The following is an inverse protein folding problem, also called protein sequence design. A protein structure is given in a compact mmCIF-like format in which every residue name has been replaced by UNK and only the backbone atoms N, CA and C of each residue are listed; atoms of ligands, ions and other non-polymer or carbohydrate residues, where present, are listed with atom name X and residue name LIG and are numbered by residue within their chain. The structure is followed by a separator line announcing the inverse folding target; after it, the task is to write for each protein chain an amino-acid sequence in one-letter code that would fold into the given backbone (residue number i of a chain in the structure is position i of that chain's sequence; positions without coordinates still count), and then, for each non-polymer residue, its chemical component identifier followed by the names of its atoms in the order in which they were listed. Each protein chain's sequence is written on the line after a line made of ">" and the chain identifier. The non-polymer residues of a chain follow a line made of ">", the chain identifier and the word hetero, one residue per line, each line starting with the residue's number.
data_IF_244441511493
#
_entry.id   IF_244441511493
#
_cell.length_a   1.000
_cell.length_b   1.000
_cell.length_c   1.000
_cell.angle_alpha   90.00
_cell.angle_beta   90.00
_cell.angle_gamma   90.00
#
_symmetry.space_group_name_H-M   'P 1'
#
loop_
_entity.id
_entity.type
_entity.pdbx_description
1 polymer ?
#
# COMPACT_ATOMS: atom_id res chain seq x y z
N UNK A 1 8.66 23.70 9.15
CA UNK A 1 7.77 21.93 9.53
C UNK A 1 7.36 21.29 7.94
N UNK A 2 6.96 19.98 8.19
CA UNK A 2 6.52 19.12 7.36
C UNK A 2 4.90 19.92 6.89
N UNK A 3 4.39 20.76 7.82
CA UNK A 3 2.96 21.49 7.77
C UNK A 3 2.81 22.26 6.31
N UNK A 4 3.99 23.14 6.66
CA UNK A 4 4.55 24.29 6.10
C UNK A 4 4.90 23.97 4.59
N UNK A 5 5.31 22.86 4.48
CA UNK A 5 5.99 21.91 3.13
C UNK A 5 4.76 21.80 2.19
N UNK A 6 3.90 21.09 2.79
CA UNK A 6 2.70 20.74 1.98
C UNK A 6 1.87 21.59 2.19
N UNK A 7 1.25 23.08 2.55
CA UNK A 7 0.90 23.93 2.11
C UNK A 7 1.49 24.92 0.99
N UNK A 8 2.59 25.12 0.55
CA UNK A 8 3.58 25.26 -0.40
C UNK A 8 2.81 24.58 -1.69
N UNK A 9 2.95 23.02 -0.96
CA UNK A 9 3.24 22.20 -2.28
C UNK A 9 1.56 22.37 -2.57
N UNK A 10 1.08 22.02 -2.00
CA UNK A 10 -0.33 21.51 -2.22
C UNK A 10 -1.73 22.24 -2.08
N UNK A 11 -1.43 23.79 -1.70
CA UNK A 11 -2.52 24.97 -1.49
C UNK A 11 -3.42 24.78 -0.51
N UNK A 12 -4.33 25.24 -0.20
CA UNK A 12 -5.14 26.26 1.03
C UNK A 12 -6.35 24.88 1.05
N UNK A 13 -6.53 23.83 -0.09
CA UNK A 13 -7.13 22.76 -0.44
C UNK A 13 -6.93 21.60 0.33
N UNK A 14 -5.62 21.29 1.24
CA UNK A 14 -5.38 20.62 2.15
C UNK A 14 -5.37 21.33 3.39
N UNK A 15 -6.09 21.81 3.88
CA UNK A 15 -6.26 22.76 5.09
C UNK A 15 -6.53 21.85 6.21
N UNK A 16 -6.98 20.03 6.12
CA UNK A 16 -6.39 19.65 7.35
C UNK A 16 -4.51 19.17 6.91
N UNK A 17 -3.51 20.14 6.78
CA UNK A 17 -2.13 19.98 6.80
C UNK A 17 -1.72 19.08 8.05
N UNK A 18 -2.63 19.07 9.04
CA UNK A 18 -2.22 18.01 10.52
C UNK A 18 -2.25 16.42 9.87
N UNK A 19 -2.63 15.98 8.94
CA UNK A 19 -3.28 14.58 8.72
C UNK A 19 -2.49 14.24 8.08
N UNK A 20 -1.75 12.79 8.12
CA UNK A 20 -0.71 12.17 7.95
C UNK A 20 -1.11 11.85 6.66
N UNK A 21 -2.48 11.73 5.94
CA UNK A 21 -2.71 11.59 4.93
C UNK A 21 -1.64 12.34 3.72
N UNK A 22 -2.24 13.25 4.23
CA UNK A 22 -1.52 14.64 3.05
C UNK A 22 0.27 14.10 2.65
N UNK A 23 0.64 13.28 3.29
CA UNK A 23 1.99 13.29 3.37
C UNK A 23 2.24 11.98 1.98
N UNK A 24 1.11 11.30 1.66
CA UNK A 24 1.15 10.58 0.46
C UNK A 24 0.34 10.83 -0.47
N UNK A 25 0.70 10.14 -1.89
CA UNK A 25 -0.48 10.19 -3.17
C UNK A 25 -1.63 9.85 -2.66
N UNK A 26 -1.80 8.59 -2.30
CA UNK A 26 -3.15 7.98 -1.97
C UNK A 26 -3.63 8.47 -0.62
N UNK A 27 -3.03 9.17 0.01
CA UNK A 27 -3.73 9.98 1.42
C UNK A 27 -4.20 11.33 0.49
N UNK A 28 -3.77 12.04 -0.24
CA UNK A 28 -3.91 12.76 -1.13
C UNK A 28 -5.36 12.79 -2.00
N UNK A 29 -5.18 11.63 -2.34
CA UNK A 29 -6.48 10.99 -3.27
C UNK A 29 -7.58 10.73 -2.49
N UNK A 30 -7.45 10.31 -1.25
CA UNK A 30 -8.68 10.38 0.04
C UNK A 30 -9.35 11.06 0.12
N UNK A 31 -8.28 12.47 0.46
CA UNK A 31 -8.59 13.62 1.19
C UNK A 31 -9.38 14.58 -0.30
N UNK A 32 -8.95 14.37 -1.44
CA UNK A 32 -9.63 15.05 -2.56
C UNK A 32 -10.85 14.51 -2.94
N UNK A 33 -10.98 13.45 -2.21
CA UNK A 33 -12.62 12.54 -2.54
C UNK A 33 -12.21 11.61 -3.95
N UNK A 34 -11.27 11.69 -3.97
CA UNK A 34 -11.18 10.56 -5.70
C UNK A 34 -10.98 9.04 -4.95
N UNK A 35 -10.48 8.40 -3.78
CA UNK A 35 -10.39 7.19 -3.55
C UNK A 35 -11.27 7.53 -2.40
N UNK A 36 -12.05 5.77 -1.90
CA UNK A 36 -12.93 5.68 -0.57
C UNK A 36 -12.11 5.42 0.31
N UNK A 37 -12.47 5.73 1.40
CA UNK A 37 -11.29 4.82 2.72
C UNK A 37 -11.33 3.89 2.88
N UNK A 38 -12.07 2.94 2.41
CA UNK A 38 -11.63 1.41 2.20
C UNK A 38 -10.50 1.07 0.88
N UNK A 39 -10.75 2.08 0.19
CA UNK A 39 -9.53 1.76 -1.10
C UNK A 39 -8.31 2.07 -0.46
N UNK A 40 -7.88 3.28 0.07
CA UNK A 40 -6.98 4.04 1.26
C UNK A 40 -6.56 2.89 2.04
N UNK A 41 -7.49 2.23 2.84
CA UNK A 41 -7.04 1.29 3.57
C UNK A 41 -6.06 0.30 3.17
N UNK A 42 -6.76 -0.52 1.76
CA UNK A 42 -6.22 -1.44 1.08
C UNK A 42 -4.64 -1.25 0.52
N UNK A 43 -5.02 0.42 0.10
CA UNK A 43 -3.61 0.75 -0.07
C UNK A 43 -2.59 0.64 1.02
N UNK A 44 -2.86 0.73 2.37
CA UNK A 44 -1.45 0.66 3.07
C UNK A 44 -1.49 -0.57 3.30
N UNK A 45 -2.75 -1.50 3.27
CA UNK A 45 -2.27 -2.88 3.40
C UNK A 45 -1.58 -3.82 2.65
N UNK A 46 -1.58 -3.46 1.14
CA UNK A 46 -0.74 -3.68 0.36
C UNK A 46 0.50 -3.02 0.24
N UNK A 47 0.97 -2.21 0.48
CA UNK A 47 2.38 -1.10 1.00
C UNK A 47 2.93 -2.09 2.13
N UNK A 48 2.11 -2.13 3.14
CA UNK A 48 2.64 -3.10 4.92
C UNK A 48 3.18 -4.45 3.97
N UNK A 49 2.33 -5.22 3.42
CA UNK A 49 2.80 -6.61 2.94
C UNK A 49 3.61 -6.65 1.79
N UNK A 50 3.95 -5.54 1.04
CA UNK A 50 5.27 -5.47 0.24
C UNK A 50 6.64 -5.17 1.11
N UNK A 51 6.45 -4.34 2.18
CA UNK A 51 7.23 -3.69 3.09
C UNK A 51 7.68 -5.03 3.90
N UNK A 52 6.89 -6.23 4.69
CA UNK A 52 7.18 -7.21 5.37
C UNK A 52 7.56 -8.39 4.33
N UNK A 53 7.40 -8.39 2.80
CA UNK A 53 7.59 -9.46 2.04
C UNK A 53 9.71 -8.82 2.29
N UNK A 54 9.61 -7.69 1.47
CA UNK A 54 10.95 -7.23 1.21
C UNK A 54 12.05 -7.47 2.05
N UNK A 55 11.80 -7.10 4.14
CA UNK A 55 12.68 -7.65 4.55
C UNK A 55 12.44 -9.00 4.96
N UNK A 56 11.62 -9.99 4.60
CA UNK A 56 11.92 -11.17 4.64
C UNK A 56 12.81 -11.83 3.85
N UNK A 57 13.33 -10.95 2.75
CA UNK A 57 14.15 -11.53 2.07
C UNK A 57 15.46 -10.76 1.92
N UNK A 58 15.88 -9.95 3.16
CA UNK A 58 16.41 -9.46 3.61
C UNK A 58 17.35 -8.33 3.03
N UNK A 59 16.37 -7.64 2.60
CA UNK A 59 16.68 -5.80 2.22
C UNK A 59 17.57 -5.42 2.58
N UNK A 60 18.23 -4.40 2.25
CA UNK A 60 18.63 -3.21 2.49
C UNK A 60 18.32 -2.70 3.32
N UNK A 61 19.21 -3.18 4.66
CA UNK A 61 18.76 -2.38 6.29
C UNK A 61 19.18 -1.02 5.85
N UNK A 62 18.34 0.18 6.30
CA UNK A 62 18.42 1.33 6.79
C UNK A 62 19.61 1.41 6.77
N UNK A 63 20.49 2.51 6.79
CA UNK A 63 21.81 2.90 7.22
C UNK A 63 21.62 3.40 8.68
N UNK A 64 22.08 2.90 9.49
CA UNK A 64 22.27 2.92 10.69
C UNK A 64 21.02 2.10 11.81
N UNK A 65 20.55 1.15 11.28
CA UNK A 65 20.17 0.04 11.65
C UNK A 65 20.74 -0.99 12.35
N UNK A 66 21.99 -0.80 12.49
CA UNK A 66 22.57 -1.95 13.28
C UNK A 66 22.43 -2.13 14.31
N UNK A 67 21.45 -3.11 14.82
CA UNK A 67 21.64 -3.06 16.20
C UNK A 67 22.80 -3.97 16.27
N UNK A 68 23.61 -3.50 17.60
CA UNK A 68 25.03 -4.39 17.94
C UNK A 68 24.24 -5.72 18.77
N UNK A 69 23.30 -5.74 18.85
CA UNK A 69 22.29 -6.75 19.59
C UNK A 69 21.66 -7.60 18.35
N UNK A 70 21.52 -7.58 17.27
CA UNK A 70 20.93 -8.20 16.35
C UNK A 70 22.34 -9.53 16.16
N UNK A 71 21.54 -10.58 16.54
CA UNK A 71 22.07 -12.05 16.97
C UNK A 71 22.64 -12.52 14.99
N UNK A 72 24.11 -11.96 14.52
CA UNK A 72 23.94 -12.90 13.67
C UNK A 72 24.16 -14.53 13.06
N UNK A 73 23.12 -14.80 13.61
CA UNK A 73 22.95 -15.80 13.52
C UNK A 73 21.81 -16.93 12.86
N UNK A 74 21.70 -17.79 12.66
CA UNK A 74 20.45 -18.22 12.03
C UNK A 74 19.22 -17.91 12.26
N UNK A 75 18.14 -17.16 11.38
CA UNK A 75 16.77 -16.87 11.79
C UNK A 75 16.55 -18.37 12.67
N UNK A 76 16.08 -18.06 14.07
CA UNK A 76 14.88 -18.71 14.54
C UNK A 76 13.87 -19.42 13.85
N UNK A 77 13.69 -20.47 14.42
CA UNK A 77 12.09 -20.85 13.82
C UNK A 77 11.17 -20.27 13.39
N UNK A 78 10.75 -19.01 14.35
CA UNK A 78 9.80 -18.17 14.38
C UNK A 78 10.15 -16.84 12.94
N UNK A 79 11.37 -16.69 12.66
CA UNK A 79 11.79 -15.60 11.77
C UNK A 79 11.73 -16.11 10.30
N UNK A 80 11.89 -17.44 10.29
CA UNK A 80 11.63 -18.34 9.21
C UNK A 80 10.18 -18.54 8.93
N UNK A 81 9.10 -18.98 9.71
CA UNK A 81 7.87 -19.19 9.40
C UNK A 81 6.88 -17.74 9.43
N UNK A 82 7.47 -16.44 9.89
CA UNK A 82 7.17 -15.29 9.41
C UNK A 82 7.45 -14.81 7.86
N UNK A 83 8.75 -14.78 7.81
CA UNK A 83 9.48 -15.06 6.32
C UNK A 83 8.13 -15.83 5.45
N UNK A 84 8.07 -17.05 5.41
CA UNK A 84 6.56 -17.53 4.59
C UNK A 84 5.54 -17.18 4.44
N UNK A 85 5.25 -16.33 5.67
CA UNK A 85 3.42 -15.59 5.96
C UNK A 85 3.52 -14.43 5.07
N UNK A 86 4.63 -13.38 5.22
CA UNK A 86 4.65 -12.77 4.57
C UNK A 86 4.71 -12.87 3.52
N UNK A 87 5.62 -13.92 2.58
CA UNK A 87 6.07 -13.90 1.44
C UNK A 87 4.58 -14.58 0.49
N UNK A 88 3.76 -15.52 1.45
CA UNK A 88 2.69 -15.91 1.23
C UNK A 88 1.60 -14.69 0.83
N UNK A 89 1.83 -13.77 2.45
CA UNK A 89 0.64 -12.91 2.07
C UNK A 89 0.44 -12.12 0.93
N UNK A 90 2.16 -11.34 0.25
CA UNK A 90 2.34 -10.61 -0.59
C UNK A 90 1.88 -11.27 -1.83
N UNK A 91 1.87 -12.70 -2.33
CA UNK A 91 1.77 -13.55 -3.28
C UNK A 91 0.03 -13.66 -3.32
N UNK A 92 -0.70 -14.04 -2.61
CA UNK A 92 -1.47 -13.96 -2.37
C UNK A 92 -2.27 -12.41 -2.86
N UNK A 93 -2.17 -11.05 -2.22
CA UNK A 93 -2.45 -9.97 -2.46
C UNK A 93 -2.20 -9.80 -4.44
N UNK A 94 -0.74 -9.76 -4.64
CA UNK A 94 -1.33 -9.83 -5.81
C UNK A 94 -1.69 -10.77 -7.03
N UNK A 95 -1.91 -12.04 -6.23
CA UNK A 95 -2.91 -12.78 -7.37
C UNK A 95 -4.20 -12.22 -7.42
N UNK A 96 -4.45 -11.76 -6.49
CA UNK A 96 -5.88 -11.50 -6.42
C UNK A 96 -5.86 -9.90 -7.61
N UNK A 97 -5.15 -9.10 -7.46
CA UNK A 97 -4.67 -7.91 -8.54
C UNK A 97 -4.75 -8.76 -9.80
N UNK A 98 -3.99 -9.57 -9.89
CA UNK A 98 -3.64 -10.61 -10.97
C UNK A 98 -5.26 -10.74 -11.58
N UNK A 99 -5.91 -11.93 -11.12
CA UNK A 99 -7.44 -12.31 -11.33
C UNK A 99 -8.61 -10.85 -11.56
N UNK A 100 -8.05 -9.63 -11.18
CA UNK A 100 -8.94 -8.98 -11.68
C UNK A 100 -8.41 -8.07 -12.72
N UNK A 101 -7.17 -8.18 -13.00
CA UNK A 101 -6.62 -7.63 -14.39
C UNK A 101 -7.37 -8.73 -15.71
N UNK A 102 -6.92 -10.13 -15.16
CA UNK A 102 -7.76 -10.89 -16.17
C UNK A 102 -9.39 -11.07 -16.45
N UNK A 103 -9.91 -10.61 -15.67
CA UNK A 103 -11.34 -10.08 -16.48
C UNK A 103 -11.40 -8.82 -17.12
N UNK A 104 -10.60 -7.99 -16.71
CA UNK A 104 -10.55 -6.76 -18.03
C UNK A 104 -9.64 -7.44 -19.14
N UNK A 105 -9.81 -8.86 -19.59
CA UNK A 105 -9.04 -9.06 -21.15
C UNK A 105 -8.05 -8.42 -21.17
N UNK A 106 -7.38 -7.69 -20.39
CA UNK A 106 -5.89 -7.73 -20.37
C UNK A 106 -6.02 -6.02 -20.90
N UNK A 107 -7.25 -5.21 -20.57
CA UNK A 107 -7.40 -3.99 -20.49
C UNK A 107 -7.07 -3.65 -19.11
N UNK A 108 -6.29 -2.16 -19.25
CA UNK A 108 -5.31 -1.65 -17.78
C UNK A 108 -4.56 -2.06 -17.67
N UNK A 109 -4.06 -1.45 -16.52
CA UNK A 109 -2.52 -1.39 -15.70
C UNK A 109 -2.65 -2.06 -14.73
N UNK A 110 -3.32 -2.37 -13.65
CA UNK A 110 -3.91 -2.42 -12.45
C UNK A 110 -2.75 -2.15 -11.74
N UNK A 111 -1.62 -3.45 -12.02
CA UNK A 111 -0.25 -3.95 -11.31
C UNK A 111 0.54 -2.41 -10.96
N UNK A 112 0.85 -2.00 -12.23
CA UNK A 112 1.32 -0.79 -12.32
C UNK A 112 0.84 0.47 -11.93
N UNK A 113 -0.38 0.19 -11.82
CA UNK A 113 -1.25 0.94 -10.95
C UNK A 113 -0.65 1.81 -9.76
N UNK A 114 -0.56 0.49 -9.22
CA UNK A 114 -0.68 -0.01 -7.75
C UNK A 114 0.84 0.30 -7.19
N UNK A 115 1.75 -0.37 -8.29
CA UNK A 115 3.11 -0.25 -7.91
C UNK A 115 3.45 0.95 -8.24
N UNK A 116 3.46 2.22 -8.94
CA UNK A 116 3.77 3.21 -9.00
C UNK A 116 3.24 4.11 -7.65
N UNK A 117 1.39 4.27 -7.96
CA UNK A 117 0.70 4.94 -6.96
C UNK A 117 1.41 4.69 -5.58
N UNK A 118 1.06 3.48 -5.09
CA UNK A 118 1.24 3.23 -3.58
C UNK A 118 2.57 2.72 -3.31
N UNK A 119 3.30 2.02 -3.79
CA UNK A 119 4.65 1.76 -3.41
C UNK A 119 5.60 2.28 -3.89
N UNK A 120 5.85 3.20 -4.87
CA UNK A 120 6.61 3.88 -5.57
C UNK A 120 6.14 5.71 -4.65
N UNK A 121 4.95 5.82 -4.70
CA UNK A 121 4.22 6.79 -3.56
C UNK A 121 4.61 8.12 -4.94
N UNK A 122 4.96 7.53 -6.68
CA UNK A 122 4.69 8.24 -7.62
C UNK A 122 3.18 9.20 -8.10
N UNK A 123 3.62 10.29 -8.43
CA UNK A 123 2.07 11.27 -8.64
C UNK A 123 2.27 10.63 -9.72
N UNK A 124 1.29 9.90 -10.25
CA UNK A 124 0.56 10.15 -11.36
C UNK A 124 -1.14 9.51 -11.87
N UNK A 125 -1.32 10.77 -11.85
CA UNK A 125 -3.41 11.22 -12.36
C UNK A 125 -3.73 10.72 -13.41
N UNK A 126 -3.13 10.04 -14.30
CA UNK A 126 -3.08 8.95 -15.20
C UNK A 126 -3.43 7.63 -15.06
N UNK A 127 -2.99 7.32 -14.18
CA UNK A 127 -3.21 5.80 -13.34
C UNK A 127 -4.69 6.01 -12.93
N UNK A 128 -5.27 7.03 -12.23
CA UNK A 128 -6.11 6.92 -10.81
C UNK A 128 -7.38 5.86 -11.23
N UNK A 129 -8.08 6.00 -12.14
CA UNK A 129 -9.14 4.96 -12.63
C UNK A 129 -8.51 3.73 -12.50
N UNK A 130 -7.59 3.48 -13.20
CA UNK A 130 -6.82 1.83 -12.81
C UNK A 130 -6.06 1.59 -11.15
N UNK A 131 -6.16 2.37 -10.63
CA UNK A 131 -5.85 2.21 -9.37
C UNK A 131 -6.98 1.81 -8.44
N UNK A 132 -8.42 2.69 -8.86
CA UNK A 132 -9.18 2.59 -8.06
C UNK A 132 -9.45 0.95 -8.21
N UNK A 133 -9.68 0.43 -9.30
CA UNK A 133 -10.26 -0.88 -9.75
C UNK A 133 -9.25 -1.96 -9.06
N UNK A 134 -7.95 -1.79 -8.89
CA UNK A 134 -6.92 -2.50 -8.06
C UNK A 134 -6.98 -2.47 -6.85
N UNK A 135 -7.18 -1.12 -6.33
CA UNK A 135 -7.72 -0.97 -4.87
C UNK A 135 -9.13 -1.81 -4.20
N UNK A 136 -10.03 -1.82 -5.19
CA UNK A 136 -10.97 -2.44 -5.01
C UNK A 136 -11.01 -4.19 -5.23
N UNK A 137 -10.24 -4.34 -5.89
CA UNK A 137 -9.67 -5.76 -5.79
C UNK A 137 -9.22 -6.17 -4.56
N UNK A 138 -8.04 -5.50 -4.33
CA UNK A 138 -7.66 -5.93 -2.61
C UNK A 138 -8.43 -5.42 -1.64
N UNK A 139 -9.05 -4.50 -2.14
CA UNK A 139 -10.47 -4.32 -0.37
C UNK A 139 -10.99 -5.16 -0.25
N UNK A 140 -11.64 -6.19 -1.72
CA UNK A 140 -12.13 -7.31 -1.49
C UNK A 140 -11.32 -8.51 -0.43
N UNK A 141 -10.13 -8.63 -1.57
CA UNK A 141 -9.19 -9.65 -0.55
C UNK A 141 -9.21 -9.51 0.95
N UNK A 142 -8.81 -8.26 1.16
CA UNK A 142 -8.78 -8.13 2.48
C UNK A 142 -9.89 -8.04 3.33
N UNK A 143 -10.99 -8.23 2.33
CA UNK A 143 -12.30 -8.24 3.67
C UNK A 143 -12.48 -7.04 3.97
N UNK A 144 -12.16 -5.70 3.90
CA UNK A 144 -12.06 -4.12 4.12
C UNK A 144 -13.22 -4.06 4.22
N UNK A 145 -14.39 -3.76 4.90
CA UNK A 145 -15.65 -3.22 4.73
C UNK A 145 -16.76 -3.85 5.15
N UNK A 146 -16.50 -5.00 4.99
CA UNK A 146 -17.96 -6.56 5.35
C UNK A 146 -18.00 -6.44 6.42
N UNK A 147 -17.61 -5.95 7.04
CA UNK A 147 -18.42 -5.31 8.79
C UNK A 147 -19.50 -4.59 7.98
N UNK A 148 -20.00 -3.36 7.36
CA UNK A 148 -20.66 -2.95 6.77
C UNK A 148 -21.83 -3.38 6.02
N UNK A 149 -21.19 -4.53 4.81
CA UNK A 149 -22.23 -4.96 3.99
C UNK A 149 -22.99 -6.00 4.66
N UNK A 150 -22.69 -6.87 6.19
CA UNK A 150 -23.68 -7.80 6.82
C UNK A 150 -24.62 -6.80 7.55
N UNK A 151 -24.42 -5.70 7.78
CA UNK A 151 -25.51 -4.69 9.12
C UNK A 151 -26.30 -3.90 7.71
N UNK A 152 -26.30 -4.40 6.83
CA UNK A 152 -27.46 -3.31 5.61
C UNK A 152 -28.92 -4.74 5.30
#
# INVERSE_FOLDING_TARGET
>A
TGVEARYWLFGPRYAQLRDTDAGCFVGRLRLAQKITMQQCEAAIRFAQAFEDMQASLGGPKPAGAMNPNATHGMPGAENVERSVKAMETWRLAVDAVQRRQNKLRGQGALYAALDYCVLRDADCPHLIEWLRIGLDALADHFQIGDKHRKAA
#
